data_IF_487157542889
#
_entry.id   IF_487157542889
#
_cell.length_a   1.000
_cell.length_b   1.000
_cell.length_c   1.000
_cell.angle_alpha   90.00
_cell.angle_beta   90.00
_cell.angle_gamma   90.00
#
_symmetry.space_group_name_H-M   'P 1'
#
loop_
_entity.id
_entity.type
_entity.pdbx_description
1 polymer ?
#
# COMPACT_ATOMS: atom_id res chain seq x y z
N UNK A 1 9.08 -5.22 16.54
CA UNK A 1 9.26 -6.70 17.18
C UNK A 1 10.23 -6.98 17.49
N UNK A 2 11.67 -6.72 16.15
CA UNK A 2 13.07 -6.56 16.71
C UNK A 2 14.07 -6.20 17.43
N UNK A 3 13.23 -4.93 17.88
CA UNK A 3 13.52 -3.79 19.01
C UNK A 3 13.31 -4.65 20.50
N UNK A 4 12.39 -5.20 20.72
CA UNK A 4 11.44 -5.78 21.45
C UNK A 4 12.64 -7.25 21.80
N UNK A 5 12.87 -7.66 20.82
CA UNK A 5 13.44 -9.26 21.12
C UNK A 5 14.79 -9.29 21.39
N UNK A 6 15.59 -8.01 20.86
CA UNK A 6 16.89 -7.57 21.26
C UNK A 6 16.58 -7.45 22.81
N UNK A 7 16.12 -6.35 23.19
CA UNK A 7 16.00 -6.34 24.63
C UNK A 7 15.72 -7.51 25.96
N UNK A 8 14.93 -8.12 25.42
CA UNK A 8 14.71 -9.73 25.95
C UNK A 8 15.97 -10.62 25.73
N UNK A 9 16.36 -10.48 25.11
CA UNK A 9 17.58 -11.76 24.52
C UNK A 9 19.13 -11.33 25.20
N UNK A 10 19.22 -9.80 25.31
CA UNK A 10 20.35 -9.30 25.26
C UNK A 10 21.81 -9.61 24.58
N UNK A 11 21.10 -10.06 22.91
CA UNK A 11 22.04 -10.46 22.20
C UNK A 11 21.49 -9.70 20.91
N UNK A 12 22.83 -8.92 20.40
CA UNK A 12 22.81 -8.37 19.14
C UNK A 12 22.32 -9.79 18.12
N UNK A 13 21.08 -9.31 17.16
CA UNK A 13 20.17 -9.50 16.31
C UNK A 13 21.38 -9.19 15.24
N UNK A 14 21.64 -10.22 14.16
CA UNK A 14 22.11 -10.27 13.10
C UNK A 14 21.18 -9.93 11.66
N UNK A 15 19.92 -11.13 11.89
CA UNK A 15 19.43 -11.45 11.22
C UNK A 15 17.72 -11.83 11.31
N UNK A 16 16.81 -11.21 11.10
CA UNK A 16 15.60 -11.74 11.26
C UNK A 16 14.65 -11.70 10.32
N UNK A 17 13.59 -12.81 10.37
CA UNK A 17 12.56 -13.21 9.89
C UNK A 17 11.61 -13.14 10.60
N UNK A 18 10.46 -12.41 10.01
CA UNK A 18 8.78 -12.07 11.06
C UNK A 18 7.95 -12.39 9.51
N UNK A 19 6.40 -12.69 10.00
CA UNK A 19 5.22 -12.76 9.49
C UNK A 19 5.51 -11.28 9.09
N UNK A 20 3.98 -10.98 8.18
CA UNK A 20 3.43 -9.81 7.32
C UNK A 20 2.32 -9.52 8.90
N UNK A 21 2.51 -10.17 9.33
CA UNK A 21 1.18 -9.83 10.57
C UNK A 21 1.85 -8.70 11.62
N UNK A 22 3.60 -8.73 11.84
CA UNK A 22 4.42 -7.83 12.51
C UNK A 22 5.25 -7.15 11.66
N UNK A 23 4.17 -6.42 10.60
CA UNK A 23 5.08 -5.69 9.79
C UNK A 23 4.72 -3.81 10.50
N UNK A 24 5.79 -3.32 10.44
CA UNK A 24 6.23 -2.10 11.33
C UNK A 24 7.12 -1.35 10.23
N UNK A 25 6.70 0.19 10.03
CA UNK A 25 7.81 0.79 9.22
C UNK A 25 9.00 1.17 10.76
N UNK A 26 8.74 1.21 11.55
CA UNK A 26 9.62 1.53 12.85
C UNK A 26 10.43 0.09 13.17
N UNK A 27 10.03 -1.17 13.26
CA UNK A 27 10.78 -2.02 12.95
C UNK A 27 12.23 -2.07 12.01
N UNK A 28 11.16 -1.69 10.59
CA UNK A 28 12.52 -1.61 9.45
C UNK A 28 13.59 -0.54 9.39
N UNK A 29 12.94 0.57 10.00
CA UNK A 29 14.19 1.69 9.79
C UNK A 29 15.31 1.05 11.31
N UNK A 30 14.86 1.07 12.28
CA UNK A 30 15.35 0.43 13.59
C UNK A 30 15.85 -0.79 12.84
N UNK A 31 15.88 -1.66 12.11
CA UNK A 31 16.31 -2.88 11.53
C UNK A 31 18.05 -1.80 10.43
N UNK A 32 17.36 -1.02 9.70
CA UNK A 32 18.39 -0.30 8.99
C UNK A 32 19.63 0.21 10.02
N UNK A 33 19.05 0.89 10.92
CA UNK A 33 19.92 1.84 11.47
C UNK A 33 20.85 1.01 12.40
N UNK A 34 20.74 -0.35 12.62
CA UNK A 34 21.39 -1.01 13.73
C UNK A 34 21.81 -2.34 12.40
N UNK A 35 21.89 -2.50 10.73
CA UNK A 35 22.91 -3.17 10.29
C UNK A 35 22.11 -5.10 10.55
N UNK A 36 20.42 -4.92 10.71
CA UNK A 36 19.95 -5.95 10.79
C UNK A 36 19.55 -6.72 9.42
N UNK A 37 19.53 -7.50 8.92
CA UNK A 37 19.13 -8.04 7.86
C UNK A 37 17.71 -9.19 7.97
N UNK A 38 16.91 -7.88 7.87
CA UNK A 38 15.32 -8.27 8.38
C UNK A 38 14.62 -8.24 7.20
N UNK A 39 14.05 -9.70 7.21
CA UNK A 39 13.07 -10.00 5.98
C UNK A 39 11.90 -10.38 6.55
N UNK A 40 10.84 -9.21 5.96
CA UNK A 40 9.28 -9.15 6.67
C UNK A 40 8.35 -8.93 5.22
N UNK A 41 7.25 -9.54 4.71
CA UNK A 41 6.49 -9.41 3.68
C UNK A 41 5.81 -7.94 4.28
N UNK A 42 5.64 -6.92 3.19
CA UNK A 42 4.45 -6.16 2.99
C UNK A 42 3.01 -6.55 3.50
N UNK A 43 2.61 -6.20 4.81
CA UNK A 43 1.08 -7.08 5.17
C UNK A 43 0.09 -6.10 3.63
N UNK A 44 0.42 -4.64 3.50
CA UNK A 44 -1.05 -4.62 2.37
C UNK A 44 -0.63 -5.33 1.17
N UNK A 45 0.32 -5.42 0.75
CA UNK A 45 1.18 -6.45 -0.78
C UNK A 45 0.58 -7.57 -0.61
N UNK A 46 0.66 -8.26 0.67
CA UNK A 46 0.15 -9.90 1.08
C UNK A 46 -1.46 -10.06 0.65
N UNK A 47 -2.09 -9.03 1.01
CA UNK A 47 -3.54 -8.66 1.06
C UNK A 47 -3.84 -8.61 -0.57
N UNK A 48 -3.28 -7.63 -0.98
CA UNK A 48 -3.41 -7.25 -2.78
C UNK A 48 -3.23 -8.53 -3.40
N UNK A 49 -2.36 -9.29 -3.34
CA UNK A 49 -1.92 -10.40 -4.19
C UNK A 49 -2.52 -11.52 -3.97
N UNK A 50 -3.30 -11.49 -2.50
CA UNK A 50 -4.44 -12.41 -1.96
C UNK A 50 -5.71 -12.04 -2.70
N UNK A 51 -5.99 -11.30 -3.16
CA UNK A 51 -7.65 -10.64 -3.74
C UNK A 51 -7.42 -10.60 -4.97
N UNK A 52 -6.03 -10.59 -5.81
CA UNK A 52 -5.70 -11.02 -6.91
C UNK A 52 -6.15 -12.35 -7.04
N UNK A 53 -5.55 -13.50 -6.18
CA UNK A 53 -5.53 -14.51 -6.47
C UNK A 53 -7.19 -15.12 -6.77
N UNK A 54 -7.81 -14.61 -5.05
CA UNK A 54 -8.95 -15.23 -5.21
C UNK A 54 -9.96 -14.55 -5.87
N UNK A 55 -9.79 -13.29 -7.25
CA UNK A 55 -10.70 -12.40 -7.89
C UNK A 55 -11.15 -12.10 -7.23
N UNK A 56 -11.20 -11.25 -6.09
CA UNK A 56 -11.56 -10.16 -4.99
C UNK A 56 -11.59 -8.78 -5.20
N UNK A 57 -10.84 -8.29 -6.29
CA UNK A 57 -10.62 -7.23 -6.76
C UNK A 57 -12.15 -6.34 -7.14
N UNK A 58 -12.42 -5.43 -5.95
CA UNK A 58 -13.53 -4.42 -6.27
C UNK A 58 -13.49 -3.60 -7.79
N UNK A 59 -14.51 -3.37 -8.60
CA UNK A 59 -14.36 -2.99 -9.34
C UNK A 59 -13.95 -1.23 -9.68
N UNK A 60 -13.75 -0.49 -8.16
CA UNK A 60 -13.27 0.61 -8.20
C UNK A 60 -11.92 0.58 -7.20
N UNK A 61 -11.33 -0.72 -7.40
CA UNK A 61 -10.11 -1.02 -6.79
C UNK A 61 -9.19 -0.45 -7.88
N UNK A 62 -8.08 1.06 -7.36
CA UNK A 62 -7.01 1.34 -7.53
C UNK A 62 -5.94 0.96 -8.93
N UNK A 63 -5.83 -0.42 -8.91
CA UNK A 63 -5.37 -1.41 -9.69
C UNK A 63 -6.12 -1.25 -10.95
N UNK A 64 -7.58 -0.69 -11.36
CA UNK A 64 -7.92 -0.89 -12.27
C UNK A 64 -8.16 0.40 -13.20
N UNK A 65 -7.61 1.41 -12.35
CA UNK A 65 -7.34 2.54 -13.24
C UNK A 65 -6.51 2.69 -13.79
N UNK A 66 -6.54 3.73 -15.23
CA UNK A 66 -5.24 3.45 -16.05
C UNK A 66 -5.00 4.61 -16.38
N UNK A 67 -3.75 4.86 -16.48
CA UNK A 67 -3.14 6.14 -16.31
C UNK A 67 -2.86 6.35 -17.66
N UNK A 68 -3.48 7.61 -18.27
CA UNK A 68 -2.62 8.12 -19.64
C UNK A 68 -1.47 9.19 -19.32
N UNK A 69 -0.68 8.44 -20.33
CA UNK A 69 0.99 9.19 -19.75
C UNK A 69 0.98 10.46 -20.73
N UNK A 70 0.30 10.35 -21.94
CA UNK A 70 0.35 10.82 -23.16
C UNK A 70 -0.66 12.41 -22.66
N UNK A 71 -1.76 12.28 -22.34
CA UNK A 71 -2.45 13.08 -22.05
C UNK A 71 -2.37 13.60 -20.45
N UNK A 72 -1.65 12.89 -19.28
CA UNK A 72 -1.71 13.09 -18.31
C UNK A 72 -2.74 13.21 -17.27
N UNK A 73 -3.60 11.75 -17.62
CA UNK A 73 -4.80 11.69 -17.06
C UNK A 73 -5.22 10.32 -16.82
N UNK A 74 -5.87 10.12 -15.47
CA UNK A 74 -6.38 8.92 -15.06
C UNK A 74 -7.69 8.73 -15.17
N UNK A 75 -7.83 7.46 -16.04
CA UNK A 75 -9.03 6.79 -16.61
C UNK A 75 -9.44 5.99 -15.45
N UNK A 76 -10.69 6.38 -14.92
CA UNK A 76 -11.60 4.87 -13.92
C UNK A 76 -12.16 3.93 -14.90
N UNK A 77 -12.48 2.74 -13.98
CA UNK A 77 -12.89 1.72 -14.64
C UNK A 77 -14.26 1.38 -15.51
N UNK A 78 -14.69 2.83 -15.34
CA UNK A 78 -16.20 3.13 -16.08
C UNK A 78 -15.84 3.87 -17.36
N UNK A 79 -13.99 4.18 -17.79
CA UNK A 79 -13.68 5.40 -18.90
C UNK A 79 -13.56 6.75 -19.09
N UNK A 80 -13.98 6.45 -17.75
CA UNK A 80 -14.15 8.24 -17.56
C UNK A 80 -12.95 8.71 -16.95
N UNK A 81 -12.66 10.40 -17.37
CA UNK A 81 -11.61 10.48 -16.97
C UNK A 81 -11.78 11.51 -15.52
N UNK A 82 -10.54 11.37 -15.27
CA UNK A 82 -10.61 12.27 -13.50
C UNK A 82 -10.09 13.18 -13.28
N UNK A 83 -10.42 13.88 -12.70
CA UNK A 83 -9.87 15.66 -13.06
C UNK A 83 -9.61 15.89 -11.25
N UNK A 84 -7.99 16.54 -11.21
CA UNK A 84 -8.19 16.92 -9.95
C UNK A 84 -8.83 17.86 -9.35
N UNK A 85 -9.42 17.54 -8.33
CA UNK A 85 -10.67 18.10 -7.33
C UNK A 85 -9.66 18.99 -5.87
N UNK A 86 -8.63 18.54 -5.68
CA UNK A 86 -7.56 19.03 -4.16
C UNK A 86 -7.19 18.21 -3.77
N UNK A 87 -6.40 18.22 -2.41
CA UNK A 87 -6.02 17.56 -1.36
C UNK A 87 -6.71 17.46 -0.23
N UNK A 88 -6.72 15.83 -0.21
CA UNK A 88 -7.05 15.53 1.25
C UNK A 88 -6.14 15.62 2.48
N UNK A 89 -6.24 16.00 3.39
CA UNK A 89 -5.57 16.28 4.70
C UNK A 89 -5.12 14.69 4.85
N UNK A 90 -5.97 14.19 5.30
CA UNK A 90 -5.41 12.04 5.07
C UNK A 90 -4.83 11.56 3.98
N UNK A 91 -5.57 11.37 2.96
CA UNK A 91 -5.52 10.64 1.80
C UNK A 91 -4.77 11.20 0.72
N UNK A 92 -4.33 12.48 0.59
CA UNK A 92 -3.34 12.73 0.16
C UNK A 92 -4.21 13.79 -1.37
N UNK A 93 -3.91 13.46 -2.86
CA UNK A 93 -5.13 14.24 -3.49
C UNK A 93 -6.23 13.15 -4.24
N UNK A 94 -7.01 13.92 -4.74
CA UNK A 94 -8.71 13.46 -4.50
C UNK A 94 -8.34 13.88 -6.06
N UNK A 95 -8.75 13.31 -6.91
CA UNK A 95 -9.27 13.22 -8.14
C UNK A 95 -11.08 12.59 -8.49
N UNK A 96 -11.90 13.43 -9.25
CA UNK A 96 -12.81 12.80 -9.46
C UNK A 96 -13.44 13.33 -10.40
N UNK A 97 -14.32 12.32 -11.72
CA UNK A 97 -15.23 12.56 -12.85
C UNK A 97 -16.50 13.62 -12.39
N UNK A 98 -16.75 13.77 -13.75
CA UNK A 98 -17.89 15.16 -13.43
C UNK A 98 -19.44 14.45 -12.86
N UNK A 99 -19.14 12.86 -13.18
CA UNK A 99 -20.76 12.18 -13.39
C UNK A 99 -20.51 11.28 -12.61
N UNK A 100 -19.30 11.47 -11.62
CA UNK A 100 -19.45 10.04 -9.61
C UNK A 100 -20.75 9.74 -10.04
N UNK A 101 -21.47 10.84 -9.24
CA UNK A 101 -22.77 11.00 -8.49
C UNK A 101 -23.62 10.19 -9.06
N UNK A 102 -23.80 9.83 -10.52
CA UNK A 102 -25.03 9.41 -11.29
C UNK A 102 -24.20 7.81 -12.12
N UNK A 103 -23.10 7.26 -11.52
CA UNK A 103 -22.42 6.21 -11.78
C UNK A 103 -23.38 5.29 -11.35
N UNK A 104 -23.58 4.13 -12.21
CA UNK A 104 -24.31 2.99 -11.23
C UNK A 104 -23.12 2.08 -10.00
N UNK A 105 -23.37 1.57 -9.24
CA UNK A 105 -22.14 1.62 -7.83
C UNK A 105 -22.04 -0.14 -8.67
#
# INVERSE_FOLDING_TARGET
MVAKTGEMTKTKIEKAKADSGYFSKEDFRYSKEKGIDLYMPDQMKSKEEQEERENKIGKHDRRNFTYDEQDNKIICPENKILFFKGIDKTRGPKYICKDCERCPA
#
